data_IF_337812573291
#
_entry.id   IF_337812573291
#
_cell.length_a   1.000
_cell.length_b   1.000
_cell.length_c   1.000
_cell.angle_alpha   90.00
_cell.angle_beta   90.00
_cell.angle_gamma   90.00
#
_symmetry.space_group_name_H-M   'P 1'
#
loop_
_entity.id
_entity.type
_entity.pdbx_description
1 polymer ?
#
# COMPACT_ATOMS: atom_id res chain seq x y z
N UNK A 1 -9.24 21.34 10.95
CA UNK A 1 -10.50 21.66 10.33
C UNK A 1 -11.30 20.65 10.44
N UNK A 2 -13.18 20.89 10.80
CA UNK A 2 -14.19 20.07 10.43
C UNK A 2 -14.85 20.51 8.93
N UNK A 3 -13.97 20.28 7.94
CA UNK A 3 -14.45 20.63 6.50
C UNK A 3 -16.24 19.83 6.05
N UNK A 4 -16.71 20.71 5.73
CA UNK A 4 -17.93 20.22 5.19
C UNK A 4 -18.06 20.97 3.91
N UNK A 5 -19.12 20.22 2.83
CA UNK A 5 -19.54 21.14 1.54
C UNK A 5 -20.01 22.33 1.36
N UNK A 6 -19.88 23.04 1.01
CA UNK A 6 -19.94 24.57 0.90
C UNK A 6 -20.18 25.42 1.99
N UNK A 7 -19.37 24.92 3.30
CA UNK A 7 -19.26 25.52 4.61
C UNK A 7 -17.28 25.77 4.96
N UNK A 8 -16.68 26.76 5.35
CA UNK A 8 -15.28 27.10 5.62
C UNK A 8 -14.99 26.51 6.70
N UNK A 9 -14.61 25.46 6.98
CA UNK A 9 -14.70 24.38 8.00
C UNK A 9 -14.29 24.67 9.10
N UNK A 10 -15.19 24.63 10.36
CA UNK A 10 -14.50 25.24 11.74
C UNK A 10 -13.34 25.11 12.12
N UNK A 11 -12.29 26.24 12.88
CA UNK A 11 -11.22 25.58 13.43
C UNK A 11 -11.49 25.24 14.92
N UNK A 12 -11.07 25.12 15.60
CA UNK A 12 -11.10 24.27 16.91
C UNK A 12 -11.52 25.57 17.63
N UNK A 13 -10.88 26.64 17.76
CA UNK A 13 -11.42 27.64 18.36
C UNK A 13 -12.69 28.45 18.20
N UNK A 14 -13.45 28.01 17.29
CA UNK A 14 -14.79 28.50 16.59
C UNK A 14 -15.76 27.41 17.31
N UNK A 15 -15.17 26.23 16.98
CA UNK A 15 -16.44 25.11 17.98
C UNK A 15 -16.32 25.67 19.37
N UNK A 16 -15.28 25.94 20.20
CA UNK A 16 -15.27 26.38 21.52
C UNK A 16 -16.45 27.07 21.50
N UNK A 17 -15.99 28.29 20.63
CA UNK A 17 -16.78 29.25 20.91
C UNK A 17 -18.44 29.02 20.86
N UNK A 18 -18.61 28.26 19.75
CA UNK A 18 -20.00 27.80 19.28
C UNK A 18 -20.96 26.61 20.26
N UNK A 19 -20.10 25.86 20.76
CA UNK A 19 -19.92 24.75 21.85
C UNK A 19 -20.29 25.08 23.33
N UNK A 20 -19.85 26.64 23.68
CA UNK A 20 -19.68 27.11 24.63
C UNK A 20 -18.49 25.71 25.83
N UNK A 21 -17.55 25.34 25.56
CA UNK A 21 -16.80 24.40 25.93
C UNK A 21 -15.20 25.32 25.91
N UNK A 22 -14.36 24.80 27.04
CA UNK A 22 -13.10 25.06 26.68
C UNK A 22 -12.80 24.36 25.64
N UNK A 23 -11.32 25.11 24.92
CA UNK A 23 -10.14 24.54 23.95
C UNK A 23 -10.17 23.31 24.08
N UNK A 24 -9.62 22.66 25.38
CA UNK A 24 -8.99 21.30 25.44
C UNK A 24 -10.38 20.36 25.42
N UNK A 25 -11.51 20.46 25.94
CA UNK A 25 -12.58 19.73 25.80
C UNK A 25 -13.33 19.92 24.86
N UNK A 26 -13.24 20.78 23.97
CA UNK A 26 -13.79 20.64 22.18
C UNK A 26 -12.93 19.53 21.93
N UNK A 27 -11.47 19.30 22.14
CA UNK A 27 -10.44 18.44 21.35
C UNK A 27 -10.02 17.09 21.79
N UNK A 28 -10.69 17.38 23.10
CA UNK A 28 -11.48 15.92 23.82
C UNK A 28 -12.82 15.31 22.94
N UNK A 29 -13.66 16.02 22.44
CA UNK A 29 -14.77 16.12 22.21
C UNK A 29 -14.79 15.69 20.35
N UNK A 30 -13.63 15.91 19.69
CA UNK A 30 -13.38 16.08 18.42
C UNK A 30 -12.82 14.76 18.38
N UNK A 31 -11.97 14.49 19.21
CA UNK A 31 -11.34 13.27 19.46
C UNK A 31 -12.26 11.56 19.48
N UNK A 32 -13.20 12.25 20.10
CA UNK A 32 -14.50 10.71 20.68
C UNK A 32 -15.36 10.71 19.33
N UNK A 33 -15.46 12.08 18.64
CA UNK A 33 -16.87 11.99 17.68
C UNK A 33 -15.87 11.48 16.15
N UNK A 34 -14.55 11.27 16.24
CA UNK A 34 -13.87 10.56 15.29
C UNK A 34 -13.56 9.46 15.44
N UNK A 35 -13.60 9.08 16.82
CA UNK A 35 -13.67 7.57 17.32
C UNK A 35 -14.67 6.51 17.10
N UNK A 36 -16.25 7.72 17.40
CA UNK A 36 -17.04 7.16 17.22
C UNK A 36 -17.90 7.23 15.64
N UNK A 37 -16.93 7.81 14.72
CA UNK A 37 -17.58 7.76 13.22
C UNK A 37 -16.32 6.39 13.05
N UNK A 38 -15.72 6.58 13.23
CA UNK A 38 -14.64 5.04 12.93
C UNK A 38 -15.61 3.82 12.93
N UNK A 39 -15.54 3.97 14.64
CA UNK A 39 -16.50 2.58 14.90
C UNK A 39 -17.96 2.41 14.53
N UNK A 40 -18.45 3.76 13.79
CA UNK A 40 -19.72 3.27 13.09
C UNK A 40 -19.25 2.77 11.83
N UNK A 41 -18.36 3.63 10.64
CA UNK A 41 -17.93 2.61 9.70
C UNK A 41 -17.54 1.44 9.56
N UNK A 42 -16.61 1.09 11.00
CA UNK A 42 -16.20 -0.30 10.87
C UNK A 42 -17.30 -1.04 10.80
N UNK A 43 -18.52 -0.68 11.66
CA UNK A 43 -19.85 -1.70 12.45
C UNK A 43 -21.10 -1.68 10.99
N UNK A 44 -21.37 -0.78 10.41
CA UNK A 44 -21.80 -0.89 9.33
C UNK A 44 -21.71 -0.74 7.93
N UNK A 45 -23.22 -1.24 7.57
CA UNK A 45 -22.68 -1.39 5.79
C UNK A 45 -22.88 -0.43 4.83
N UNK A 46 -22.65 0.49 5.27
CA UNK A 46 -23.07 1.88 4.37
C UNK A 46 -21.65 2.29 3.18
N UNK A 47 -21.94 3.45 2.52
CA UNK A 47 -21.05 3.94 1.60
C UNK A 47 -19.58 4.59 2.61
N UNK A 48 -19.97 4.79 3.91
CA UNK A 48 -19.19 5.12 5.17
C UNK A 48 -17.78 4.53 5.03
N UNK A 49 -18.47 2.60 5.53
CA UNK A 49 -17.83 1.77 5.54
C UNK A 49 -16.73 1.48 4.23
N UNK A 50 -17.57 1.23 3.26
CA UNK A 50 -16.70 1.17 1.80
C UNK A 50 -15.57 2.36 1.08
N UNK A 51 -15.91 3.42 2.04
CA UNK A 51 -14.39 4.21 1.77
C UNK A 51 -13.19 4.25 2.63
N UNK A 52 -13.75 3.49 4.20
CA UNK A 52 -12.70 3.30 4.82
C UNK A 52 -12.49 1.83 4.71
N UNK A 53 -13.02 0.91 4.09
CA UNK A 53 -12.62 -0.54 4.15
C UNK A 53 -11.11 -0.59 4.41
N UNK A 54 -10.53 -0.60 3.32
CA UNK A 54 -9.10 -0.29 3.10
C UNK A 54 -8.40 0.44 4.49
N UNK A 55 -9.02 1.22 4.96
CA UNK A 55 -7.70 1.21 6.40
C UNK A 55 -8.56 0.63 7.55
N UNK A 56 -9.76 0.19 7.68
CA UNK A 56 -10.36 -0.33 8.24
C UNK A 56 -9.96 -2.23 7.98
N UNK A 57 -9.08 -2.59 7.16
CA UNK A 57 -8.89 -3.88 6.68
C UNK A 57 -7.63 -4.31 8.09
N UNK A 58 -7.72 -5.58 8.45
CA UNK A 58 -7.21 -5.72 9.56
C UNK A 58 -5.59 -6.56 9.31
N UNK A 59 -5.73 -6.56 7.77
CA UNK A 59 -4.75 -7.52 6.92
C UNK A 59 -3.10 -6.05 6.65
N UNK A 60 -2.09 -6.27 6.94
CA UNK A 60 -0.97 -5.38 6.90
C UNK A 60 -1.29 -4.79 5.15
N UNK A 61 -1.98 -5.73 4.54
CA UNK A 61 -1.70 -5.55 2.96
C UNK A 61 -3.84 -4.58 2.85
N UNK A 62 -3.58 -3.82 1.88
CA UNK A 62 -5.03 -3.60 1.18
C UNK A 62 -5.75 -4.36 0.60
N UNK A 63 -6.72 -4.10 0.60
CA UNK A 63 -7.90 -5.08 -0.17
C UNK A 63 -7.34 -5.64 -1.64
N UNK A 64 -6.61 -4.12 -2.42
CA UNK A 64 -6.68 -4.81 -3.71
C UNK A 64 -5.44 -5.47 -3.71
N UNK A 65 -4.28 -5.24 -3.21
CA UNK A 65 -2.89 -6.10 -2.96
C UNK A 65 -3.37 -7.75 -2.86
N UNK A 66 -4.35 -7.57 -1.50
CA UNK A 66 -4.60 -9.26 -1.50
C UNK A 66 -5.56 -10.19 -2.44
N UNK A 67 -5.97 -9.17 -3.26
CA UNK A 67 -6.99 -9.94 -4.24
C UNK A 67 -5.60 -10.48 -5.65
N UNK A 68 -4.82 -9.27 -5.62
CA UNK A 68 -3.86 -9.57 -6.84
C UNK A 68 -2.93 -11.19 -6.04
N UNK A 69 -2.59 -10.78 -5.01
CA UNK A 69 -2.00 -12.25 -4.52
C UNK A 69 -2.86 -13.29 -4.40
N UNK A 70 -3.80 -13.12 -4.25
CA UNK A 70 -4.70 -14.46 -4.26
C UNK A 70 -5.08 -15.51 -5.80
N UNK A 71 -5.06 -14.30 -6.76
CA UNK A 71 -5.11 -14.81 -7.94
C UNK A 71 -3.69 -15.12 -8.62
N UNK A 72 -2.81 -14.38 -8.22
CA UNK A 72 -1.16 -14.84 -7.90
C UNK A 72 -0.92 -16.17 -7.88
N UNK A 73 -0.53 -16.29 -6.34
CA UNK A 73 -1.18 -17.80 -5.85
C UNK A 73 -1.85 -18.63 -6.42
N UNK A 74 -2.82 -18.48 -7.02
CA UNK A 74 -3.18 -19.73 -8.09
C UNK A 74 -2.76 -19.87 -9.56
N UNK A 75 -1.41 -18.82 -9.58
CA UNK A 75 -0.94 -19.73 -10.96
C UNK A 75 -0.90 -19.21 -12.31
N UNK A 76 -2.00 -17.81 -11.99
CA UNK A 76 -2.47 -16.90 -13.03
C UNK A 76 -1.07 -15.46 -13.46
N UNK A 77 -0.86 -15.64 -14.25
CA UNK A 77 0.09 -14.71 -14.87
C UNK A 77 -0.18 -13.49 -15.14
N UNK A 78 0.70 -12.22 -14.79
CA UNK A 78 0.34 -10.68 -14.77
C UNK A 78 -0.76 -10.28 -15.86
N UNK A 79 -0.25 -10.90 -16.59
CA UNK A 79 -1.47 -10.22 -18.12
C UNK A 79 -3.04 -11.11 -17.81
N UNK A 80 -3.13 -12.18 -17.39
CA UNK A 80 -4.58 -12.83 -17.12
C UNK A 80 -4.85 -12.26 -15.74
N UNK A 81 -4.08 -11.68 -14.79
CA UNK A 81 -4.73 -11.36 -13.56
C UNK A 81 -4.71 -9.54 -13.61
N UNK A 82 -4.57 -8.95 -14.87
CA UNK A 82 -4.57 -7.62 -15.49
C UNK A 82 -5.96 -7.65 -15.76
N UNK A 83 -6.35 -8.60 -16.95
CA UNK A 83 -7.52 -8.86 -17.27
C UNK A 83 -8.76 -9.14 -16.99
N UNK A 84 -8.52 -10.30 -15.82
CA UNK A 84 -9.72 -10.51 -14.81
C UNK A 84 -10.09 -9.37 -14.02
N UNK A 85 -9.02 -8.91 -13.60
CA UNK A 85 -9.32 -7.79 -12.90
C UNK A 85 -9.61 -5.92 -13.45
N UNK A 86 -9.58 -6.20 -14.65
CA UNK A 86 -9.27 -4.66 -15.59
C UNK A 86 -8.75 -3.76 -15.12
N UNK A 87 -7.39 -4.27 -14.86
CA UNK A 87 -6.20 -3.68 -14.40
C UNK A 87 -4.89 -3.35 -15.49
N UNK A 88 -4.14 -2.47 -15.41
CA UNK A 88 -3.07 -2.40 -15.94
C UNK A 88 -1.95 -3.27 -15.72
N UNK A 89 -1.05 -3.99 -16.39
CA UNK A 89 0.01 -5.32 -15.94
C UNK A 89 0.55 -4.60 -14.92
N UNK A 90 1.13 -3.12 -14.74
CA UNK A 90 2.31 -2.09 -14.06
C UNK A 90 1.81 -2.21 -12.64
N UNK A 91 0.10 -2.33 -12.85
CA UNK A 91 -0.30 -2.16 -11.32
C UNK A 91 -0.76 -3.61 -10.69
N UNK A 92 -0.92 -4.43 -11.59
CA UNK A 92 -0.63 -5.97 -10.96
C UNK A 92 0.81 -6.01 -10.49
N UNK A 93 2.54 -5.69 -11.52
CA UNK A 93 3.29 -5.71 -10.88
C UNK A 93 3.47 -4.81 -9.38
N UNK A 94 3.07 -3.48 -9.37
CA UNK A 94 3.11 -2.56 -7.90
C UNK A 94 2.59 -3.37 -6.71
N UNK A 95 0.99 -3.72 -7.23
CA UNK A 95 0.71 -5.20 -5.98
C UNK A 95 1.79 -5.85 -6.06
N UNK A 96 2.65 -7.16 -6.44
CA UNK A 96 3.47 -7.79 -6.27
C UNK A 96 4.57 -7.03 -5.39
N UNK A 97 4.94 -6.10 -6.00
CA UNK A 97 6.52 -5.32 -5.18
C UNK A 97 5.85 -4.89 -3.75
N UNK A 98 4.12 -4.06 -3.60
CA UNK A 98 3.88 -4.17 -1.76
C UNK A 98 4.06 -5.49 -1.45
N UNK A 99 3.45 -6.29 -1.98
CA UNK A 99 3.06 -7.65 -1.40
C UNK A 99 4.90 -7.94 -0.70
N UNK A 100 5.44 -7.81 -1.66
CA UNK A 100 6.91 -8.35 -1.33
C UNK A 100 7.83 -7.67 -0.13
N UNK A 101 7.52 -6.73 -0.03
CA UNK A 101 7.78 -5.41 0.94
C UNK A 101 6.76 -6.21 2.42
N UNK A 102 5.55 -5.99 2.19
CA UNK A 102 5.23 -6.07 3.60
C UNK A 102 5.27 -7.69 4.66
N UNK A 103 4.82 -8.47 3.44
CA UNK A 103 4.80 -9.69 3.48
C UNK A 103 5.89 -10.80 2.55
N UNK A 104 6.63 -10.31 3.71
CA UNK A 104 8.45 -11.26 2.13
C UNK A 104 8.47 -12.42 2.17
N UNK A 105 7.69 -13.24 3.21
CA UNK A 105 7.89 -14.32 3.38
C UNK A 105 6.20 -15.02 2.86
N UNK A 106 5.64 -14.81 2.64
CA UNK A 106 4.47 -14.73 1.94
C UNK A 106 4.60 -15.43 0.99
N UNK A 107 5.44 -15.62 -0.20
CA UNK A 107 5.61 -16.42 -1.46
C UNK A 107 7.37 -16.00 -2.02
N UNK A 108 7.86 -17.21 -2.68
CA UNK A 108 9.46 -17.34 -3.01
C UNK A 108 10.00 -16.28 -4.33
N UNK A 109 9.47 -14.85 -3.64
CA UNK A 109 9.84 -13.77 -4.18
C UNK A 109 10.99 -14.33 -5.21
N UNK A 110 11.87 -14.55 -5.16
CA UNK A 110 13.76 -14.71 -5.91
C UNK A 110 12.95 -15.87 -7.40
N UNK A 111 12.07 -16.47 -6.88
CA UNK A 111 11.49 -17.41 -7.67
C UNK A 111 11.02 -16.60 -9.10
N UNK A 112 10.31 -15.79 -8.91
CA UNK A 112 9.80 -14.97 -9.63
C UNK A 112 10.80 -14.20 -11.11
N UNK A 113 11.96 -13.57 -10.27
CA UNK A 113 12.93 -13.62 -11.48
C UNK A 113 13.72 -14.29 -12.38
N UNK A 114 13.49 -14.27 -13.35
CA UNK A 114 14.02 -15.20 -14.46
C UNK A 114 15.65 -15.29 -14.17
N UNK A 115 16.40 -17.02 -14.18
CA UNK A 115 17.22 -16.53 -13.58
C UNK A 115 18.68 -16.31 -14.41
N UNK A 116 18.17 -15.98 -16.08
CA UNK A 116 19.12 -15.14 -16.33
C UNK A 116 19.16 -13.38 -15.80
N UNK A 117 18.30 -12.69 -15.68
CA UNK A 117 17.76 -11.59 -15.43
C UNK A 117 18.57 -11.75 -13.59
N UNK A 118 17.97 -12.35 -12.76
CA UNK A 118 19.05 -12.18 -11.55
C UNK A 118 20.66 -12.93 -11.57
N UNK A 119 21.14 -13.44 -12.48
CA UNK A 119 22.68 -13.39 -12.81
C UNK A 119 23.04 -11.65 -13.09
N UNK A 120 22.22 -11.00 -13.81
CA UNK A 120 22.58 -9.56 -14.75
C UNK A 120 22.48 -8.60 -13.46
N UNK A 121 21.34 -9.07 -12.37
CA UNK A 121 21.23 -7.63 -11.25
C UNK A 121 22.24 -8.31 -10.71
N UNK A 122 22.70 -9.36 -10.14
CA UNK A 122 24.11 -10.00 -9.04
C UNK A 122 25.12 -9.29 -9.67
N UNK A 123 25.36 -9.26 -11.13
CA UNK A 123 26.53 -8.78 -11.58
C UNK A 123 27.13 -7.37 -11.00
N UNK A 124 25.62 -7.05 -11.67
CA UNK A 124 25.37 -5.52 -11.39
C UNK A 124 25.30 -4.81 -9.64
N UNK A 125 24.90 -5.71 -8.90
CA UNK A 125 24.86 -4.86 -7.79
C UNK A 125 24.60 -5.83 -6.66
N UNK A 126 25.57 -6.95 -6.95
CA UNK A 126 25.50 -8.27 -5.59
C UNK A 126 26.55 -7.88 -4.85
N UNK A 127 27.50 -6.47 -4.99
CA UNK A 127 28.44 -5.83 -3.84
C UNK A 127 28.07 -4.67 -3.46
N UNK A 128 27.19 -4.35 -3.63
CA UNK A 128 26.50 -2.95 -3.10
C UNK A 128 25.63 -2.92 -2.42
N UNK A 129 25.41 -1.82 -1.56
CA UNK A 129 24.52 -2.23 -0.25
C UNK A 129 22.97 -1.69 -0.96
N UNK A 130 22.31 -2.34 -0.92
CA UNK A 130 20.59 -2.35 -1.15
C UNK A 130 19.89 -1.37 -1.10
N UNK A 131 20.08 -0.07 -0.27
CA UNK A 131 19.67 0.96 -0.26
C UNK A 131 19.52 1.97 -1.16
N UNK A 132 21.18 1.71 -1.62
CA UNK A 132 21.95 2.88 -2.67
C UNK A 132 21.45 2.26 -3.76
N UNK A 133 21.28 1.29 -4.18
CA UNK A 133 20.81 1.20 -5.75
C UNK A 133 19.85 2.27 -6.07
N UNK A 134 20.17 2.55 -7.32
CA UNK A 134 19.40 3.23 -8.29
C UNK A 134 19.25 2.37 -9.78
N UNK A 135 18.29 2.07 -10.64
CA UNK A 135 17.80 1.76 -11.72
C UNK A 135 18.49 2.50 -13.07
N UNK A 136 19.39 1.63 -13.82
CA UNK A 136 20.34 1.76 -14.80
C UNK A 136 19.81 1.53 -15.72
N UNK A 137 18.65 1.01 -16.07
CA UNK A 137 17.84 0.28 -17.00
C UNK A 137 16.89 1.17 -18.11
N UNK A 138 16.29 1.03 -19.00
CA UNK A 138 15.28 1.75 -19.86
C UNK A 138 14.16 2.27 -18.94
N UNK A 139 13.91 3.54 -18.98
CA UNK A 139 12.82 3.84 -18.52
C UNK A 139 11.66 3.19 -18.30
N UNK A 140 11.99 3.18 -19.82
CA UNK A 140 10.06 2.75 -20.53
C UNK A 140 9.67 1.32 -20.19
N UNK A 141 10.95 0.63 -20.02
CA UNK A 141 10.52 -0.86 -19.46
C UNK A 141 10.37 -1.03 -18.51
N UNK A 142 9.03 -1.20 -17.92
CA UNK A 142 8.53 -1.13 -17.09
C UNK A 142 8.51 -3.01 -16.70
N UNK A 143 9.27 -3.52 -17.05
CA UNK A 143 9.62 -5.20 -16.89
C UNK A 143 10.91 -5.14 -16.39
N UNK A 144 12.09 -4.31 -16.95
CA UNK A 144 12.84 -4.41 -16.22
C UNK A 144 13.29 -3.41 -14.58
N UNK A 145 12.59 -2.98 -14.50
CA UNK A 145 12.16 -1.46 -13.37
C UNK A 145 11.59 -2.86 -12.49
N UNK A 146 10.54 -3.45 -12.97
CA UNK A 146 9.88 -4.31 -11.67
C UNK A 146 10.86 -5.67 -11.49
N UNK A 147 11.89 -6.02 -11.93
CA UNK A 147 12.83 -6.97 -11.38
C UNK A 147 13.99 -6.41 -10.79
N UNK A 148 13.88 -5.35 -11.26
CA UNK A 148 15.20 -4.58 -10.15
C UNK A 148 14.90 -4.44 -9.03
N UNK A 149 13.34 -4.02 -8.85
CA UNK A 149 13.31 -3.53 -7.72
C UNK A 149 12.52 -4.30 -6.48
N UNK A 150 12.09 -5.77 -7.31
CA UNK A 150 11.97 -6.56 -6.78
C UNK A 150 13.19 -7.22 -6.06
N UNK A 151 14.00 -7.51 -6.92
CA UNK A 151 15.28 -7.74 -6.19
C UNK A 151 16.16 -7.17 -5.09
N UNK A 152 16.06 -5.77 -5.34
CA UNK A 152 16.35 -4.89 -4.32
C UNK A 152 15.53 -4.72 -3.09
N UNK A 153 14.50 -5.67 -3.00
CA UNK A 153 13.57 -5.35 -1.85
C UNK A 153 13.92 -6.93 -1.10
N UNK A 154 14.58 -7.75 -2.33
CA UNK A 154 15.33 -8.55 -1.34
C UNK A 154 15.77 -9.18 -1.09
N UNK A 155 17.23 -8.17 -1.26
CA UNK A 155 18.51 -7.80 -1.04
C UNK A 155 18.56 -6.91 0.14
N UNK A 156 17.85 -5.94 0.30
CA UNK A 156 17.13 -4.84 1.60
C UNK A 156 16.90 -5.98 3.25
N UNK A 157 15.95 -6.73 2.28
CA UNK A 157 15.25 -7.66 3.75
C UNK A 157 15.85 -8.60 4.27
N UNK A 158 17.55 -9.24 3.71
CA UNK A 158 18.23 -9.99 4.19
C UNK A 158 19.19 -9.46 4.91
N UNK A 159 19.62 -8.10 5.15
CA UNK A 159 20.57 -7.43 6.24
C UNK A 159 19.93 -6.73 7.25
N UNK A 160 18.85 -6.71 7.14
CA UNK A 160 17.98 -6.34 8.32
C UNK A 160 17.30 -7.16 9.24
N UNK A 161 17.86 -8.71 9.40
CA UNK A 161 17.61 -9.58 10.33
C UNK A 161 18.55 -10.20 10.94
#
# INVERSE_FOLDING_TARGET
>A
MLVGFQSSGWTLNDASQSLHTELIETQFIKTDIMLAVGAFAANSRGVLHRLLADLLSDGPLSRSVERTMALFKRGLTFAEIAQHRRLKVNTVREHLLEAAIVEPNSYSWLDLIPKTVRHQLDAQYGQLIASDWQFNGDSGDSEQFFYFRLYQIIQGGQHAS
#
